data_IF_450069159801
#
_entry.id   IF_450069159801
#
_cell.length_a   1.000
_cell.length_b   1.000
_cell.length_c   1.000
_cell.angle_alpha   90.00
_cell.angle_beta   90.00
_cell.angle_gamma   90.00
#
_symmetry.space_group_name_H-M   'P 1'
#
loop_
_entity.id
_entity.type
_entity.pdbx_description
1 polymer ?
#
# COMPACT_ATOMS: atom_id res chain seq x y z
N UNK A 1 28.51 15.26 8.70
CA UNK A 1 27.24 14.52 8.54
C UNK A 1 26.44 15.30 7.15
N UNK A 2 26.28 14.98 6.11
CA UNK A 2 25.56 15.38 4.93
C UNK A 2 23.90 15.11 5.44
N UNK A 3 23.28 15.95 4.53
CA UNK A 3 21.49 15.67 4.96
C UNK A 3 21.01 14.99 4.66
N UNK A 4 21.92 13.94 3.15
CA UNK A 4 21.44 12.43 3.18
C UNK A 4 21.67 11.57 3.82
N UNK A 5 22.87 11.74 4.73
CA UNK A 5 23.38 10.56 5.55
C UNK A 5 22.48 10.98 6.94
N UNK A 6 22.29 11.74 7.40
CA UNK A 6 21.39 12.10 8.62
C UNK A 6 20.15 11.43 8.29
N UNK A 7 19.23 12.27 7.11
CA UNK A 7 17.91 11.49 6.61
C UNK A 7 17.87 9.64 6.74
N UNK A 8 19.48 9.32 6.07
CA UNK A 8 19.36 7.85 6.30
C UNK A 8 19.53 7.09 7.19
N UNK A 9 20.02 7.78 8.17
CA UNK A 9 20.58 7.18 9.23
C UNK A 9 18.81 7.14 10.29
N UNK A 10 18.18 7.86 9.98
CA UNK A 10 16.98 8.38 10.34
C UNK A 10 15.87 7.63 10.35
N UNK A 11 15.63 6.80 8.80
CA UNK A 11 15.44 6.06 7.83
C UNK A 11 15.24 4.63 8.60
N UNK A 12 16.65 4.51 8.83
CA UNK A 12 17.16 2.56 9.37
C UNK A 12 16.65 3.04 10.49
N UNK A 13 17.03 3.91 11.46
CA UNK A 13 16.23 3.41 12.61
C UNK A 13 15.36 3.51 13.27
N UNK A 14 14.54 4.10 12.19
CA UNK A 14 12.99 4.04 12.03
C UNK A 14 12.37 2.73 12.06
N UNK A 15 13.19 1.61 10.30
CA UNK A 15 12.37 0.72 10.45
C UNK A 15 13.20 -0.59 11.15
N UNK A 16 14.41 -0.05 11.78
CA UNK A 16 15.12 -1.12 11.92
C UNK A 16 13.92 -1.46 13.59
N UNK A 17 13.32 -0.18 14.20
CA UNK A 17 12.93 -0.68 15.53
C UNK A 17 11.15 -0.93 15.15
N UNK A 18 10.74 -1.33 14.27
CA UNK A 18 9.67 -1.84 13.63
C UNK A 18 9.70 -3.16 13.03
N UNK A 19 11.11 -3.62 12.77
CA UNK A 19 11.26 -4.86 12.03
C UNK A 19 12.17 -5.66 13.09
N UNK A 20 11.99 -5.07 14.30
CA UNK A 20 12.94 -5.44 15.51
C UNK A 20 11.53 -6.75 16.70
N UNK A 21 11.55 -7.72 16.90
CA UNK A 21 10.68 -8.05 17.75
C UNK A 21 10.46 -7.84 19.17
N UNK A 22 9.60 -7.27 19.58
CA UNK A 22 9.62 -7.59 21.37
C UNK A 22 9.98 -5.78 21.46
N UNK A 23 10.28 -5.04 20.86
CA UNK A 23 10.12 -3.84 21.09
C UNK A 23 9.12 -3.05 21.18
N UNK A 24 8.85 -1.69 21.31
CA UNK A 24 7.58 -0.64 21.65
C UNK A 24 7.17 -0.93 20.52
N UNK A 25 7.26 -0.97 19.67
CA UNK A 25 6.98 -1.07 17.90
C UNK A 25 7.21 -2.36 17.50
N UNK A 26 6.20 -2.96 16.75
CA UNK A 26 6.58 -4.05 16.42
C UNK A 26 5.42 -4.94 15.21
N UNK A 27 5.83 -5.94 14.41
CA UNK A 27 4.82 -6.90 13.16
C UNK A 27 4.85 -8.05 14.46
N UNK A 28 3.92 -8.26 14.19
CA UNK A 28 3.35 -9.55 14.60
C UNK A 28 2.46 -9.97 13.53
N UNK A 29 2.78 -11.36 12.88
CA UNK A 29 2.29 -12.65 12.18
C UNK A 29 1.05 -13.22 12.84
N UNK A 30 -0.04 -12.81 12.37
CA UNK A 30 -1.42 -13.59 12.96
C UNK A 30 -1.86 -14.64 11.83
N UNK A 31 -1.34 -16.24 12.21
CA UNK A 31 -1.56 -17.02 11.58
C UNK A 31 -2.58 -17.59 10.83
N UNK A 32 -4.06 -17.22 11.52
CA UNK A 32 -5.69 -17.50 11.58
C UNK A 32 -5.67 -16.57 10.09
N UNK A 33 -4.94 -14.98 10.15
CA UNK A 33 -5.92 -14.89 8.85
C UNK A 33 -4.30 -14.42 8.27
N UNK A 34 -3.09 -14.61 8.19
CA UNK A 34 -2.19 -14.47 7.21
C UNK A 34 -1.74 -13.86 6.87
N UNK A 35 -1.64 -12.62 7.91
CA UNK A 35 -1.49 -11.25 7.77
C UNK A 35 -0.42 -10.87 8.92
N UNK A 36 0.35 -9.89 8.37
CA UNK A 36 1.26 -9.10 9.66
C UNK A 36 0.75 -7.93 9.52
N UNK A 37 0.64 -8.00 11.46
CA UNK A 37 -0.38 -6.31 11.87
C UNK A 37 1.17 -5.71 12.27
N UNK A 38 0.89 -4.33 12.38
CA UNK A 38 1.72 -3.60 13.15
C UNK A 38 1.17 -2.93 14.54
N UNK A 39 2.25 -3.39 15.52
CA UNK A 39 1.40 -2.75 17.26
C UNK A 39 2.69 -1.57 17.06
N UNK A 40 1.74 -0.23 17.92
CA UNK A 40 0.30 -0.23 18.18
C UNK A 40 -0.44 0.08 16.87
N UNK A 41 -1.39 -0.69 16.80
CA UNK A 41 -2.21 -0.87 15.22
C UNK A 41 -3.11 0.53 15.57
N UNK A 42 -3.28 0.85 14.40
CA UNK A 42 -4.15 2.54 13.85
C UNK A 42 -4.84 1.91 13.09
N UNK A 43 -6.49 2.94 12.70
CA UNK A 43 -6.92 2.57 11.44
C UNK A 43 -7.79 1.06 11.53
N UNK A 44 -8.11 0.47 12.06
CA UNK A 44 -8.23 -0.75 12.14
C UNK A 44 -7.27 -1.94 12.06
N UNK A 45 -6.16 -1.70 11.35
CA UNK A 45 -5.22 -2.84 11.09
C UNK A 45 -4.63 -4.06 11.58
N UNK A 46 -5.80 -4.02 12.99
CA UNK A 46 -5.65 -5.32 13.86
C UNK A 46 -6.87 -6.28 13.58
N UNK A 47 -7.52 -5.64 13.66
CA UNK A 47 -9.22 -5.95 13.84
C UNK A 47 -9.88 -6.53 12.50
N UNK A 48 -9.63 -5.49 11.33
CA UNK A 48 -10.07 -5.14 9.80
C UNK A 48 -9.18 -5.46 8.71
N UNK A 49 -7.88 -5.74 9.26
CA UNK A 49 -6.62 -5.63 8.20
C UNK A 49 -6.77 -4.25 7.44
N UNK A 50 -7.58 -3.01 8.20
CA UNK A 50 -7.21 -2.11 7.64
C UNK A 50 -5.84 -1.59 7.02
N UNK A 51 -5.77 -0.95 5.42
CA UNK A 51 -4.85 -0.30 5.38
C UNK A 51 -3.39 -0.73 5.15
N UNK A 52 -3.40 -2.19 5.34
CA UNK A 52 -1.91 -2.91 5.48
C UNK A 52 -1.00 -2.77 3.81
N UNK A 53 -1.68 -2.39 2.99
CA UNK A 53 -0.73 -1.86 1.69
C UNK A 53 -0.47 -0.52 1.34
N UNK A 54 -1.17 0.07 2.07
CA UNK A 54 -0.92 1.96 2.50
C UNK A 54 0.30 1.94 3.40
N UNK A 55 0.54 1.25 4.49
CA UNK A 55 0.84 1.27 5.67
C UNK A 55 2.63 0.80 5.86
N UNK A 56 2.37 -0.73 4.71
CA UNK A 56 3.94 -0.91 4.25
C UNK A 56 4.43 -0.31 3.09
N UNK A 57 3.42 -0.04 2.18
CA UNK A 57 4.17 1.26 1.13
C UNK A 57 5.15 2.16 1.47
N UNK A 58 5.10 3.14 2.58
CA UNK A 58 6.04 3.86 3.10
C UNK A 58 7.01 3.02 3.87
N UNK A 59 6.67 1.85 4.35
CA UNK A 59 7.98 1.52 4.88
C UNK A 59 8.95 0.57 3.47
N UNK A 60 8.18 0.38 2.67
CA UNK A 60 9.07 -0.37 1.38
C UNK A 60 9.52 0.85 0.65
N UNK A 61 8.89 1.85 0.82
CA UNK A 61 9.53 3.10 0.15
C UNK A 61 10.97 3.57 0.57
N UNK A 62 10.49 3.87 1.84
CA UNK A 62 12.05 3.95 2.96
C UNK A 62 12.99 2.85 3.02
N UNK A 63 12.68 1.60 2.91
CA UNK A 63 13.72 0.57 2.50
C UNK A 63 14.55 0.65 1.74
N UNK A 64 13.52 0.79 0.17
CA UNK A 64 14.01 0.94 -1.78
C UNK A 64 14.97 2.53 -1.30
N UNK A 65 14.51 3.62 -0.97
CA UNK A 65 15.78 4.69 -0.66
C UNK A 65 16.99 4.32 0.09
N UNK A 66 16.96 3.21 1.27
CA UNK A 66 18.36 2.87 2.18
C UNK A 66 18.97 1.55 0.49
N UNK A 67 18.19 0.92 0.34
CA UNK A 67 18.78 0.12 -0.56
C UNK A 67 19.97 0.72 -1.48
N UNK A 68 19.33 1.59 -1.87
CA UNK A 68 20.37 2.45 -3.06
C UNK A 68 22.00 2.86 -2.94
N UNK A 69 21.92 3.36 -1.22
CA UNK A 69 22.91 3.25 -0.48
C UNK A 69 23.60 2.09 0.38
N UNK A 70 22.80 1.29 0.74
CA UNK A 70 23.26 0.07 1.18
C UNK A 70 22.59 -1.30 1.55
N UNK A 71 23.20 -1.67 0.06
CA UNK A 71 23.14 -3.52 -0.42
C UNK A 71 22.86 -4.35 1.36
N UNK A 72 23.91 -4.10 1.97
CA UNK A 72 24.50 -5.40 2.91
C UNK A 72 22.61 -5.10 3.72
N UNK A 73 22.44 -3.85 4.04
CA UNK A 73 21.13 -3.49 5.23
C UNK A 73 19.95 -4.07 4.14
N UNK A 74 20.11 -3.99 3.07
CA UNK A 74 18.81 -4.54 2.25
C UNK A 74 18.81 -6.15 1.56
N UNK A 75 19.94 -6.71 2.42
CA UNK A 75 20.30 -7.95 1.99
C UNK A 75 19.00 -8.66 2.96
N UNK A 76 18.45 -10.19 2.08
CA UNK A 76 17.72 -10.70 2.68
C UNK A 76 17.89 -11.39 4.15
N UNK A 77 19.04 -11.90 4.32
CA UNK A 77 19.58 -11.96 5.77
C UNK A 77 19.48 -11.53 7.00
N UNK A 78 19.58 -9.84 6.18
CA UNK A 78 19.54 -8.84 7.31
C UNK A 78 17.78 -8.26 7.10
N UNK A 79 17.85 -6.82 6.15
CA UNK A 79 16.24 -6.41 6.84
C UNK A 79 15.58 -6.64 5.69
N UNK A 80 16.27 -7.24 4.40
CA UNK A 80 15.39 -7.03 3.19
C UNK A 80 14.62 -8.02 3.86
N UNK A 81 14.50 -9.43 4.23
CA UNK A 81 13.66 -10.23 4.77
C UNK A 81 12.44 -9.94 5.13
N UNK A 82 12.28 -8.63 5.55
CA UNK A 82 11.05 -8.28 6.67
C UNK A 82 10.29 -7.12 5.62
N UNK A 83 11.34 -6.35 4.78
CA UNK A 83 10.38 -5.49 3.51
C UNK A 83 9.95 -6.41 2.70
N UNK A 84 10.61 -7.97 2.19
CA UNK A 84 9.64 -8.63 1.48
C UNK A 84 8.60 -9.83 2.17
N UNK A 85 8.05 -9.84 3.46
CA UNK A 85 6.89 -10.22 4.26
C UNK A 85 6.16 -9.19 3.98
N UNK A 86 6.63 -7.75 4.00
CA UNK A 86 5.18 -6.67 4.28
C UNK A 86 5.08 -6.55 2.41
N UNK A 87 5.79 -6.98 1.63
CA UNK A 87 5.15 -6.95 0.11
C UNK A 87 4.41 -8.06 0.24
N UNK A 88 4.36 -9.49 0.68
CA UNK A 88 3.33 -10.49 0.94
C UNK A 88 2.06 -10.04 1.15
N UNK A 89 2.58 -9.26 3.07
CA UNK A 89 1.42 -8.93 3.37
C UNK A 89 0.27 -8.32 2.87
N UNK A 90 1.03 -7.35 1.72
CA UNK A 90 -0.06 -6.75 0.93
C UNK A 90 -0.50 -7.56 -0.20
N UNK A 91 0.44 -7.94 -1.25
CA UNK A 91 0.34 -8.65 -2.76
C UNK A 91 1.06 -9.82 -2.50
N UNK A 92 1.06 -11.00 -1.77
CA UNK A 92 1.35 -12.18 -2.16
C UNK A 92 1.68 -12.55 -3.74
N UNK A 93 2.80 -12.47 -4.06
CA UNK A 93 3.09 -13.15 -6.02
C UNK A 93 3.65 -14.33 -6.14
N UNK A 94 3.63 -15.12 -4.68
CA UNK A 94 3.79 -16.22 -4.97
C UNK A 94 2.89 -17.48 -4.64
N UNK A 95 2.22 -17.99 -5.11
CA UNK A 95 1.50 -18.82 -5.49
C UNK A 95 1.75 -20.40 -4.25
N UNK A 96 2.85 -20.61 -3.68
CA UNK A 96 3.28 -22.01 -3.38
C UNK A 96 3.69 -21.23 -1.59
N UNK A 97 3.71 -19.91 -1.33
CA UNK A 97 3.77 -19.53 -0.47
C UNK A 97 2.41 -19.21 0.29
N UNK A 98 2.11 -20.03 1.38
CA UNK A 98 0.90 -20.07 1.71
C UNK A 98 0.82 -19.79 3.15
N UNK A 99 1.74 -18.70 3.75
CA UNK A 99 1.96 -17.28 4.36
C UNK A 99 0.76 -16.20 4.52
N UNK A 100 0.96 -15.97 3.05
CA UNK A 100 0.10 -14.65 3.24
C UNK A 100 -0.77 -15.32 1.74
N UNK A 101 -2.15 -14.80 2.05
CA UNK A 101 -2.80 -14.78 0.73
C UNK A 101 -2.50 -14.34 -0.81
N UNK A 102 -2.41 -14.90 -2.14
CA UNK A 102 -2.28 -14.19 -3.03
C UNK A 102 -2.89 -12.82 -3.26
N UNK A 103 -2.60 -12.38 -4.16
CA UNK A 103 -3.09 -10.75 -3.92
C UNK A 103 -4.10 -10.18 -3.03
N UNK A 104 -3.87 -9.89 -1.83
CA UNK A 104 -5.06 -10.28 -1.03
C UNK A 104 -5.40 -8.56 -1.15
N UNK A 105 -4.94 -7.68 -1.60
CA UNK A 105 -5.20 -6.07 -1.60
C UNK A 105 -5.94 -6.36 -2.75
N UNK A 106 -5.12 -6.02 -4.49
CA UNK A 106 -5.51 -6.61 -5.32
C UNK A 106 -7.46 -6.98 -5.63
N UNK A 107 -8.18 -6.70 -6.18
CA UNK A 107 -9.36 -7.09 -6.92
C UNK A 107 -8.76 -6.78 -8.41
N UNK A 108 -8.67 -8.19 -9.31
CA UNK A 108 -8.30 -8.09 -10.78
C UNK A 108 -9.76 -7.77 -11.41
N UNK A 109 -10.58 -7.88 -10.66
CA UNK A 109 -11.83 -7.56 -11.61
C UNK A 109 -12.46 -6.10 -11.34
N UNK A 110 -11.52 -5.59 -9.98
CA UNK A 110 -11.78 -3.79 -10.10
C UNK A 110 -10.87 -3.50 -10.43
N UNK A 111 -9.98 -4.08 -10.66
CA UNK A 111 -8.54 -3.00 -11.32
C UNK A 111 -7.76 -2.62 -10.45
N UNK A 112 -8.04 -2.58 -8.90
CA UNK A 112 -7.65 -1.56 -8.15
C UNK A 112 -7.62 -2.46 -7.00
N UNK A 113 -6.80 -1.95 -5.71
CA UNK A 113 -7.01 -2.36 -4.38
C UNK A 113 -8.06 -2.46 -3.67
N UNK A 114 -8.52 -3.17 -2.41
CA UNK A 114 -8.97 -2.67 -1.87
C UNK A 114 -8.14 -2.30 0.01
N UNK A 115 -8.91 -1.74 0.93
CA UNK A 115 -8.25 -1.02 1.67
C UNK A 115 -8.32 -1.69 3.02
N UNK A 116 -9.62 -2.61 3.13
CA UNK A 116 -9.99 -3.48 4.05
C UNK A 116 -9.75 -4.82 4.19
N UNK A 117 -8.74 -5.80 4.58
CA UNK A 117 -9.22 -7.56 4.49
C UNK A 117 -9.88 -8.16 4.65
N UNK A 118 -10.99 -7.48 5.46
CA UNK A 118 -12.33 -8.45 6.01
C UNK A 118 -13.78 -7.61 4.88
N UNK A 119 -13.36 -6.46 4.52
CA UNK A 119 -14.30 -5.73 3.54
C UNK A 119 -15.95 -6.18 4.08
N UNK A 120 -16.29 -5.90 5.60
CA UNK A 120 -17.59 -6.52 6.57
C UNK A 120 -18.30 -5.16 6.18
N UNK A 121 -17.97 -4.04 5.13
CA UNK A 121 -18.57 -2.44 5.17
C UNK A 121 -20.83 -3.06 4.71
N UNK A 122 -21.80 -2.33 4.59
CA UNK A 122 -22.52 -2.76 4.15
C UNK A 122 -22.83 -2.34 2.96
N UNK A 123 -21.84 -1.07 2.33
CA UNK A 123 -22.19 -0.79 0.49
C UNK A 123 -20.58 -1.60 0.17
N UNK A 124 -19.70 -2.88 0.62
CA UNK A 124 -18.77 -3.82 0.50
C UNK A 124 -17.62 -2.87 1.01
N UNK A 125 -16.58 -3.61 0.27
CA UNK A 125 -15.22 -2.82 0.73
C UNK A 125 -15.10 -1.75 -0.29
N UNK A 126 -14.03 -0.81 0.23
CA UNK A 126 -13.94 0.55 -0.10
C UNK A 126 -12.34 0.69 0.04
N UNK A 127 -11.90 1.90 -1.09
CA UNK A 127 -10.80 2.21 -1.42
C UNK A 127 -10.79 4.14 -1.57
N UNK A 128 -10.32 4.20 -0.35
CA UNK A 128 -10.03 5.93 -0.41
C UNK A 128 -8.87 6.51 -0.75
N UNK A 129 -8.15 5.79 -0.97
CA UNK A 129 -6.63 6.94 -0.95
C UNK A 129 -5.99 5.79 -2.41
N UNK A 130 -6.38 6.51 -3.78
CA UNK A 130 -5.74 5.78 -4.60
C UNK A 130 -4.01 6.23 -4.60
N UNK A 131 -3.69 7.44 -4.26
CA UNK A 131 -2.49 7.34 -3.94
C UNK A 131 -1.60 6.83 -3.30
N UNK A 132 -2.07 6.39 -2.15
CA UNK A 132 -1.32 5.68 -1.33
C UNK A 132 -1.25 4.27 -2.02
N UNK A 133 -2.06 3.48 -2.45
CA UNK A 133 -1.97 1.91 -3.63
C UNK A 133 -0.92 2.27 -4.72
N UNK A 134 -0.72 3.40 -4.99
CA UNK A 134 0.39 3.92 -6.11
C UNK A 134 1.84 3.75 -5.48
N UNK A 135 1.41 4.47 -4.49
CA UNK A 135 2.75 4.44 -3.65
C UNK A 135 3.41 3.41 -3.26
N UNK A 136 2.15 2.21 -2.75
CA UNK A 136 2.45 0.83 -3.00
C UNK A 136 3.41 0.24 -4.04
N UNK A 137 2.37 0.49 -5.07
CA UNK A 137 3.24 -0.36 -6.17
C UNK A 137 4.40 0.60 -6.23
N UNK A 138 4.60 1.49 -6.34
CA UNK A 138 5.90 2.61 -6.98
C UNK A 138 6.70 1.79 -5.93
N UNK A 139 6.76 1.77 -4.35
CA UNK A 139 7.69 1.39 -4.06
C UNK A 139 8.00 -0.49 -4.01
N UNK A 140 7.36 -1.10 -4.49
CA UNK A 140 7.44 -2.43 -4.64
C UNK A 140 8.51 -2.21 -5.93
N UNK A 141 8.28 -1.48 -7.17
CA UNK A 141 8.81 -0.98 -8.51
C UNK A 141 10.33 -1.04 -8.20
N UNK A 142 10.28 -0.08 -6.89
CA UNK A 142 11.73 0.42 -6.25
C UNK A 142 12.87 -0.78 -6.00
N UNK A 143 11.93 -1.54 -5.09
CA UNK A 143 12.64 -1.97 -4.66
C UNK A 143 13.20 -3.60 -4.73
N UNK A 144 12.11 -3.95 -5.93
CA UNK A 144 12.63 -5.07 -6.63
C UNK A 144 13.66 -4.98 -7.76
N UNK A 145 13.37 -3.73 -8.57
CA UNK A 145 14.59 -2.67 -9.18
C UNK A 145 16.02 -2.67 -8.32
N UNK A 146 16.14 -2.29 -7.43
CA UNK A 146 17.29 -1.95 -7.16
C UNK A 146 18.06 -3.07 -6.37
N UNK A 147 17.38 -4.39 -5.80
CA UNK A 147 17.68 -5.34 -5.20
C UNK A 147 17.62 -6.39 -6.13
N UNK A 148 17.48 -6.55 -7.31
CA UNK A 148 17.26 -7.31 -8.24
C UNK A 148 16.23 -8.29 -8.57
N UNK A 149 15.18 -8.20 -7.85
CA UNK A 149 14.56 -9.40 -7.55
C UNK A 149 13.20 -8.57 -8.50
N UNK A 150 13.63 -9.70 -10.15
CA UNK A 150 12.89 -9.01 -10.84
C UNK A 150 11.29 -9.41 -11.02
N UNK A 151 10.81 -10.93 -10.46
CA UNK A 151 9.46 -11.04 -9.80
C UNK A 151 9.02 -10.16 -8.69
N UNK A 152 9.49 -9.45 -8.00
CA UNK A 152 8.77 -7.87 -7.10
C UNK A 152 8.62 -6.86 -7.96
N UNK A 153 9.66 -6.59 -8.84
CA UNK A 153 9.66 -5.81 -9.58
C UNK A 153 8.42 -5.68 -10.57
N UNK A 154 8.31 -7.21 -11.31
CA UNK A 154 7.35 -7.05 -12.38
C UNK A 154 5.91 -7.28 -11.66
N UNK A 155 5.48 -7.78 -10.59
CA UNK A 155 4.40 -7.42 -9.28
C UNK A 155 4.08 -6.24 -9.36
N UNK A 156 5.48 -4.99 -9.11
CA UNK A 156 4.75 -3.88 -8.85
C UNK A 156 4.96 -3.16 -9.93
N UNK A 157 5.11 -3.85 -11.26
CA UNK A 157 5.00 -2.46 -12.73
C UNK A 157 3.05 -3.14 -12.79
N UNK A 158 2.88 -4.32 -12.62
CA UNK A 158 1.67 -5.17 -12.92
C UNK A 158 0.32 -4.20 -12.25
N UNK A 159 1.01 -3.93 -10.43
CA UNK A 159 -0.09 -3.37 -9.53
C UNK A 159 -0.35 -1.73 -10.23
N UNK A 160 0.75 -1.36 -10.32
CA UNK A 160 1.34 0.00 -10.88
C UNK A 160 0.10 0.27 -12.13
N UNK A 161 0.05 -0.57 -13.64
CA UNK A 161 -0.23 -0.41 -14.53
C UNK A 161 -1.99 -0.44 -14.87
N UNK A 162 -2.66 -1.38 -13.68
CA UNK A 162 -3.81 -2.22 -13.59
C UNK A 162 -4.41 -1.17 -12.63
N UNK A 163 -3.79 -0.27 -11.33
CA UNK A 163 -4.40 0.58 -10.86
C UNK A 163 -4.80 1.59 -11.42
N UNK A 164 -3.77 2.66 -11.38
CA UNK A 164 -3.39 3.63 -11.94
C UNK A 164 -4.70 3.61 -13.60
N UNK A 165 -4.88 2.67 -14.14
CA UNK A 165 -6.33 2.50 -15.41
C UNK A 165 -7.92 2.45 -14.74
N UNK A 166 -7.79 1.73 -13.90
CA UNK A 166 -8.77 1.94 -12.71
C UNK A 166 -8.98 3.44 -11.87
N UNK A 167 -8.00 3.76 -11.55
CA UNK A 167 -8.01 5.20 -11.18
C UNK A 167 -8.28 6.09 -12.08
N UNK A 168 -7.90 6.22 -13.41
CA UNK A 168 -8.52 7.31 -14.22
C UNK A 168 -9.68 7.46 -14.36
N UNK A 169 -10.40 6.17 -14.41
CA UNK A 169 -11.78 5.78 -15.05
C UNK A 169 -12.77 6.25 -13.92
N UNK A 170 -12.25 5.22 -12.97
CA UNK A 170 -13.43 5.28 -11.45
C UNK A 170 -13.51 6.39 -10.41
N UNK A 171 -11.88 6.90 -10.36
CA UNK A 171 -11.83 8.17 -9.31
C UNK A 171 -12.16 9.70 -10.05
N UNK A 172 -11.51 9.42 -11.27
CA UNK A 172 -11.59 11.00 -12.42
C UNK A 172 -11.98 10.98 -13.34
N UNK A 173 -12.63 9.74 -14.02
CA UNK A 173 -13.54 9.76 -15.15
C UNK A 173 -13.16 10.35 -16.69
N UNK A 174 -11.86 10.21 -16.56
CA UNK A 174 -10.94 11.41 -17.55
C UNK A 174 -11.69 11.39 -18.65
N UNK A 175 -12.35 10.10 -19.11
CA UNK A 175 -13.56 9.63 -20.69
C UNK A 175 -14.69 10.13 -20.47
N UNK A 176 -14.95 10.39 -19.59
CA UNK A 176 -16.48 11.33 -19.11
C UNK A 176 -17.33 9.74 -19.61
N UNK A 177 -17.49 8.60 -19.27
CA UNK A 177 -18.09 7.50 -19.88
C UNK A 177 -18.05 6.69 -18.21
N UNK A 178 -17.81 7.32 -17.06
CA UNK A 178 -18.29 6.49 -15.78
C UNK A 178 -19.05 6.90 -15.16
N UNK A 179 -19.45 8.12 -14.72
CA UNK A 179 -19.87 9.18 -13.84
C UNK A 179 -21.60 9.24 -14.60
N UNK A 180 -21.97 9.07 -13.64
CA UNK A 180 -23.53 9.11 -14.77
C UNK A 180 -23.56 10.91 -14.32
N UNK A 181 -24.13 11.08 -15.42
CA UNK A 181 -25.22 12.67 -16.45
C UNK A 181 -25.49 13.86 -15.25
N UNK A 182 -25.46 13.42 -14.14
CA UNK A 182 -26.51 14.18 -12.87
C UNK A 182 -25.16 14.16 -11.78
N UNK A 183 -24.07 13.48 -11.76
CA UNK A 183 -23.50 13.34 -11.08
C UNK A 183 -22.33 15.31 -10.71
N UNK A 184 -22.47 16.21 -9.98
CA UNK A 184 -21.45 16.86 -10.23
C UNK A 184 -20.59 17.55 -10.32
N UNK A 185 -19.44 16.71 -9.44
CA UNK A 185 -17.81 16.17 -9.05
C UNK A 185 -17.45 15.41 -10.29
N UNK A 186 -16.14 16.37 -10.30
CA UNK A 186 -15.29 15.70 -11.61
C UNK A 186 -14.32 14.63 -10.87
N UNK A 187 -14.45 14.36 -9.76
CA UNK A 187 -13.62 13.35 -9.01
C UNK A 187 -14.42 12.95 -7.82
N UNK A 188 -13.97 11.20 -7.43
CA UNK A 188 -14.44 10.98 -6.04
C UNK A 188 -13.32 11.08 -4.79
N UNK A 189 -13.57 10.68 -4.00
CA UNK A 189 -12.71 10.93 -2.80
C UNK A 189 -12.53 9.05 -2.37
N UNK A 190 -13.79 8.31 -2.58
CA UNK A 190 -13.54 7.23 -2.55
C UNK A 190 -14.39 6.33 -3.42
N UNK A 191 -13.89 5.26 -3.81
CA UNK A 191 -15.23 4.05 -4.04
C UNK A 191 -14.95 3.11 -3.47
N UNK A 192 -16.07 2.43 -3.65
CA UNK A 192 -16.93 1.24 -2.73
C UNK A 192 -17.16 0.61 -3.65
N UNK A 193 -17.20 -1.01 -2.99
CA UNK A 193 -17.96 -2.20 -3.79
C UNK A 193 -19.45 -1.98 -4.66
N UNK A 194 -20.47 -0.99 -3.98
CA UNK A 194 -21.66 -0.80 -4.29
C UNK A 194 -21.53 1.05 -5.17
N UNK A 195 -20.81 1.69 -4.68
CA UNK A 195 -20.93 3.15 -4.94
C UNK A 195 -19.59 3.99 -5.17
N UNK A 196 -19.49 4.75 -5.63
CA UNK A 196 -18.71 5.74 -5.43
C UNK A 196 -19.20 7.44 -5.04
N UNK A 197 -18.33 8.13 -3.94
CA UNK A 197 -18.90 9.33 -3.15
C UNK A 197 -17.66 10.19 -3.22
N UNK A 198 -18.10 11.38 -3.15
CA UNK A 198 -17.29 12.36 -3.25
C UNK A 198 -16.66 12.76 -2.23
N UNK A 199 -16.73 11.91 -1.29
CA UNK A 199 -16.03 12.60 0.27
C UNK A 199 -14.72 11.45 0.50
N UNK A 200 -14.35 11.51 1.49
CA UNK A 200 -13.51 10.75 2.30
C UNK A 200 -13.75 10.59 3.84
N UNK A 201 -13.01 8.97 4.59
CA UNK A 201 -13.10 9.58 6.03
C UNK A 201 -13.04 10.44 7.03
N UNK A 202 -12.52 11.55 6.43
CA UNK A 202 -12.26 12.90 6.91
C UNK A 202 -13.50 13.93 6.64
N UNK A 203 -14.16 13.82 5.60
CA UNK A 203 -15.08 14.29 5.45
C UNK A 203 -15.41 14.51 3.69
N UNK A 204 -15.88 15.67 3.08
CA UNK A 204 -15.99 16.44 1.54
C UNK A 204 -15.78 17.56 1.52
N UNK A 205 -14.54 18.08 2.15
CA UNK A 205 -13.89 19.23 1.88
C UNK A 205 -13.13 18.86 0.58
N UNK A 206 -12.97 19.62 -0.01
CA UNK A 206 -11.88 19.19 -1.45
C UNK A 206 -10.54 18.91 -0.78
N UNK A 207 -9.97 20.01 0.17
CA UNK A 207 -8.54 19.55 0.24
C UNK A 207 -8.59 17.99 1.25
N UNK A 208 -9.46 17.47 1.32
CA UNK A 208 -9.15 16.07 1.81
C UNK A 208 -9.01 15.36 0.63
N UNK A 209 -9.95 15.64 -0.49
CA UNK A 209 -10.34 14.45 -1.44
C UNK A 209 -8.80 14.97 -2.25
N UNK A 210 -8.26 16.05 -2.47
CA UNK A 210 -7.20 16.40 -3.25
C UNK A 210 -5.88 15.70 -2.65
N UNK A 211 -6.22 15.70 -1.37
CA UNK A 211 -5.08 15.13 -0.18
C UNK A 211 -4.89 13.95 -0.30
N UNK A 212 -5.79 13.22 -0.86
CA UNK A 212 -5.92 11.64 -0.45
C UNK A 212 -5.51 10.80 -1.85
N UNK A 213 -5.68 11.79 -2.94
CA UNK A 213 -5.77 11.22 -3.90
C UNK A 213 -4.46 12.04 -4.98
N UNK A 214 -3.54 12.85 -4.02
CA UNK A 214 -2.20 13.54 -4.43
C UNK A 214 -1.16 13.27 -4.04
N UNK A 215 -0.45 12.39 -3.25
CA UNK A 215 0.18 12.11 -2.75
C UNK A 215 1.37 11.95 -3.60
N UNK A 216 2.80 12.62 -3.31
CA UNK A 216 3.93 12.83 -4.55
C UNK A 216 4.56 11.24 -4.13
N UNK A 217 5.37 10.72 -5.20
CA UNK A 217 6.09 9.47 -5.62
C UNK A 217 6.23 9.48 -6.45
#
# INVERSE_FOLDING_TARGET
VSARDHFLTQIKNRLQDWFTAGGSQSYVYNSTWKTLTGYPSEFGADNQINDHNFHAGYAIMGAAIIAQYDSVWAANENWGGMVELLIKDGNNYDRNDTRFPFLRALDPYAGHSWESGHGDFGDGNNEESSSESMNFATAVILWGSITKQNDIRDLGIYLYATERSAIEQYWFDIDDAVFPAPYPYKALGMVWGAKGVHSTWFGADPDFIHGINMLPF
#
